data_IF_096811542109
#
_entry.id   IF_096811542109
#
_cell.length_a   1.000
_cell.length_b   1.000
_cell.length_c   1.000
_cell.angle_alpha   90.00
_cell.angle_beta   90.00
_cell.angle_gamma   90.00
#
_symmetry.space_group_name_H-M   'P 1'
#
loop_
_entity.id
_entity.type
_entity.pdbx_description
1 polymer ?
#
# COMPACT_ATOMS: atom_id res chain seq x y z
N UNK A 1 7.54 11.40 18.76
CA UNK A 1 7.20 10.30 17.57
C UNK A 1 5.83 10.97 16.71
N UNK A 2 5.37 10.57 15.06
CA UNK A 2 5.02 10.67 14.23
C UNK A 2 5.64 10.56 13.19
N UNK A 3 4.74 10.79 12.16
CA UNK A 3 4.98 11.14 10.37
C UNK A 3 5.49 12.28 10.48
N UNK A 4 6.66 12.44 9.54
CA UNK A 4 7.32 13.55 9.01
C UNK A 4 7.36 13.80 8.03
N UNK A 5 7.34 14.65 7.43
CA UNK A 5 7.31 14.97 5.86
C UNK A 5 8.65 16.05 5.19
N UNK A 6 9.40 15.87 4.49
CA UNK A 6 10.15 16.15 3.77
C UNK A 6 10.16 16.59 2.58
N UNK A 7 10.93 17.19 1.82
CA UNK A 7 10.53 17.34 0.34
C UNK A 7 12.09 17.71 -0.26
N UNK A 8 12.13 17.53 -1.42
CA UNK A 8 13.30 17.96 -2.40
C UNK A 8 12.67 18.24 -3.80
N UNK A 9 13.49 18.91 -4.76
CA UNK A 9 13.29 19.00 -5.93
C UNK A 9 14.12 17.94 -7.02
N UNK A 10 15.35 17.70 -6.27
CA UNK A 10 16.03 16.54 -7.07
C UNK A 10 16.46 15.70 -6.01
N UNK A 11 16.10 14.52 -6.13
CA UNK A 11 16.24 13.47 -5.29
C UNK A 11 17.95 12.82 -4.79
N UNK A 12 18.61 13.61 -5.18
CA UNK A 12 20.32 13.90 -4.75
C UNK A 12 20.65 15.02 -4.42
N UNK A 13 19.56 16.13 -4.21
CA UNK A 13 20.40 17.60 -3.68
C UNK A 13 19.66 17.63 -2.38
N UNK A 14 19.33 18.73 -1.89
CA UNK A 14 19.08 19.44 -0.55
C UNK A 14 17.84 19.10 -0.48
N UNK A 15 17.58 18.29 0.60
CA UNK A 15 16.35 17.85 1.49
C UNK A 15 15.56 19.46 2.47
N UNK A 16 14.30 19.80 2.51
CA UNK A 16 13.41 20.23 3.15
C UNK A 16 13.88 19.48 4.62
N UNK A 17 13.97 21.02 5.35
CA UNK A 17 13.76 20.18 7.46
C UNK A 17 12.52 19.54 7.46
N UNK A 18 12.89 18.43 8.01
CA UNK A 18 11.19 17.41 8.13
C UNK A 18 10.09 18.32 9.23
N UNK A 19 9.30 18.60 8.67
CA UNK A 19 8.03 19.11 9.37
C UNK A 19 7.36 17.61 10.00
N UNK A 20 6.87 17.89 11.40
CA UNK A 20 6.06 16.66 11.76
C UNK A 20 4.55 17.21 11.49
N UNK A 21 3.86 16.19 10.51
CA UNK A 21 2.51 16.64 10.35
C UNK A 21 1.83 16.27 10.75
N UNK A 22 1.88 14.90 11.25
CA UNK A 22 1.09 14.08 12.43
C UNK A 22 1.71 13.81 13.45
N UNK A 23 1.88 14.57 14.77
CA UNK A 23 2.00 14.66 16.20
C UNK A 23 1.48 12.92 16.58
N UNK A 24 2.33 11.98 17.24
CA UNK A 24 1.86 10.81 18.13
C UNK A 24 2.57 9.65 17.66
N UNK A 25 1.78 8.64 18.18
CA UNK A 25 2.51 7.17 18.17
C UNK A 25 1.21 6.45 16.88
N UNK A 26 1.61 5.21 16.37
CA UNK A 26 0.83 4.60 16.23
C UNK A 26 0.90 4.17 14.66
N UNK A 27 0.72 5.41 13.79
CA UNK A 27 0.70 4.90 12.47
C UNK A 27 2.12 4.42 11.76
N UNK A 28 2.16 3.80 10.79
CA UNK A 28 3.23 3.31 9.82
C UNK A 28 2.77 3.55 8.60
N UNK A 29 4.13 3.04 8.14
CA UNK A 29 3.68 2.94 6.63
C UNK A 29 3.12 4.42 5.53
N UNK A 30 3.19 5.32 5.98
CA UNK A 30 2.28 6.57 5.45
C UNK A 30 2.66 6.46 4.23
N UNK A 31 1.60 6.78 2.94
CA UNK A 31 1.65 6.68 1.72
C UNK A 31 0.93 8.06 1.39
N UNK A 32 1.43 9.19 1.07
CA UNK A 32 0.98 10.30 0.53
C UNK A 32 0.19 10.48 -0.93
N UNK A 33 -0.57 10.68 -1.11
CA UNK A 33 -1.24 10.59 -2.64
C UNK A 33 -1.82 11.87 -2.73
N UNK A 34 -1.62 12.63 -4.27
CA UNK A 34 -2.11 13.67 -5.16
C UNK A 34 -2.79 13.20 -5.93
N UNK A 35 -4.27 13.51 -5.52
CA UNK A 35 -5.44 13.40 -6.69
C UNK A 35 -4.97 14.76 -7.84
N UNK A 36 -6.17 14.32 -9.37
CA UNK A 36 -6.28 15.34 -10.45
C UNK A 36 -6.91 16.58 -9.80
N UNK A 37 -7.79 16.50 -8.97
CA UNK A 37 -8.69 17.47 -8.51
C UNK A 37 -7.62 18.58 -7.76
N UNK A 38 -6.56 18.21 -7.35
CA UNK A 38 -5.41 19.24 -6.95
C UNK A 38 -5.71 18.77 -4.85
N UNK A 39 -6.43 17.93 -4.92
CA UNK A 39 -6.42 17.75 -3.48
C UNK A 39 -5.07 17.09 -3.13
N UNK A 40 -4.59 15.99 -1.67
CA UNK A 40 -3.96 15.24 -1.16
C UNK A 40 -4.57 14.93 -0.11
N UNK A 41 -4.12 13.35 0.46
CA UNK A 41 -4.55 12.63 1.02
C UNK A 41 -2.96 11.77 1.66
N UNK A 42 -3.40 11.47 3.09
CA UNK A 42 -2.46 10.36 3.59
C UNK A 42 -3.11 9.35 3.83
N UNK A 43 -2.43 8.03 3.70
CA UNK A 43 -3.25 7.05 3.86
C UNK A 43 -1.89 6.06 4.67
N UNK A 44 -2.20 5.69 6.16
CA UNK A 44 -1.76 4.58 6.44
C UNK A 44 -2.84 3.41 7.24
N UNK A 45 -1.38 2.64 7.68
CA UNK A 45 -1.32 1.58 8.56
C UNK A 45 -0.96 1.98 10.45
N UNK A 46 -1.71 1.30 10.82
CA UNK A 46 -1.44 1.39 12.65
C UNK A 46 -0.79 -0.43 13.05
N UNK A 47 0.45 0.40 14.03
CA UNK A 47 0.86 -0.83 14.62
C UNK A 47 0.55 -0.58 16.44
N UNK A 48 0.22 -2.21 16.29
CA UNK A 48 -0.17 -2.41 17.86
C UNK A 48 0.81 -2.76 18.88
N UNK A 49 1.67 -2.15 18.33
CA UNK A 49 2.52 -2.16 19.75
C UNK A 49 2.59 -0.85 19.97
N UNK A 50 2.11 0.32 19.25
CA UNK A 50 2.20 1.40 19.62
C UNK A 50 0.93 2.17 20.00
N UNK A 51 -0.20 1.99 19.50
CA UNK A 51 -0.98 1.73 19.47
C UNK A 51 -2.33 0.73 20.46
N UNK A 52 -2.35 -0.29 20.40
CA UNK A 52 -2.72 -1.18 21.26
C UNK A 52 -3.88 -2.27 20.08
N UNK A 53 -3.84 -2.05 18.86
CA UNK A 53 -4.92 -2.40 17.87
C UNK A 53 -3.95 -2.56 16.37
N UNK A 54 -4.50 -3.41 15.78
CA UNK A 54 -3.93 -3.42 14.24
C UNK A 54 -4.95 -3.45 13.05
N UNK A 55 -4.00 -4.07 12.01
CA UNK A 55 -5.07 -3.97 11.16
C UNK A 55 -6.30 -3.03 10.81
N UNK A 56 -6.02 -1.90 10.40
CA UNK A 56 -7.04 -1.54 9.93
C UNK A 56 -6.12 -0.25 9.15
N UNK A 57 -6.56 0.15 8.14
CA UNK A 57 -5.79 1.68 7.29
C UNK A 57 -6.92 2.98 7.71
N UNK A 58 -6.15 3.71 7.87
CA UNK A 58 -6.71 4.62 7.87
C UNK A 58 -6.26 6.22 7.07
N UNK A 59 -7.04 6.89 6.78
CA UNK A 59 -6.69 7.66 6.27
C UNK A 59 -7.17 9.22 6.15
N UNK A 60 -6.24 10.49 6.10
CA UNK A 60 -7.11 11.93 6.60
C UNK A 60 -6.74 12.44 5.12
N UNK A 61 -6.77 14.12 4.56
CA UNK A 61 -7.07 15.03 3.81
C UNK A 61 -6.10 15.27 4.54
N UNK A 62 -5.06 16.00 3.37
CA UNK A 62 -3.84 16.27 3.37
C UNK A 62 -3.60 18.11 3.08
N UNK A 63 -3.07 19.05 2.98
CA UNK A 63 -2.46 20.28 2.32
C UNK A 63 -1.82 19.48 1.17
N UNK A 64 -2.22 20.23 -0.45
CA UNK A 64 -1.51 20.15 -1.78
C UNK A 64 -0.05 20.09 -1.15
N UNK A 65 0.68 20.91 -0.57
CA UNK A 65 1.79 21.16 -0.32
C UNK A 65 2.36 19.71 0.81
N UNK A 66 1.68 19.14 1.33
CA UNK A 66 2.07 18.08 1.87
C UNK A 66 2.52 18.69 3.22
N UNK A 67 2.53 19.30 3.40
CA UNK A 67 2.92 20.14 4.77
C UNK A 67 1.97 20.15 6.23
N UNK A 68 1.16 19.61 6.47
CA UNK A 68 -0.17 19.60 6.91
C UNK A 68 -1.54 18.53 6.80
N UNK A 69 -1.92 18.00 7.43
CA UNK A 69 -3.18 17.23 7.64
C UNK A 69 -4.59 18.76 7.42
N UNK A 70 -5.48 17.63 6.74
CA UNK A 70 -6.98 19.05 6.85
C UNK A 70 -7.72 17.65 7.66
N UNK A 71 -9.10 18.27 8.14
CA UNK A 71 -9.91 17.83 8.88
C UNK A 71 -9.92 16.65 9.53
N UNK A 72 -10.54 15.23 9.20
CA UNK A 72 -11.02 14.51 10.27
C UNK A 72 -10.11 12.95 9.73
N UNK A 73 -9.17 12.38 10.89
CA UNK A 73 -9.00 11.11 10.28
C UNK A 73 -10.02 9.63 10.13
N UNK A 74 -10.07 8.79 9.24
CA UNK A 74 -11.11 8.29 8.82
C UNK A 74 -10.46 6.64 8.78
N UNK A 75 -11.31 5.85 9.56
CA UNK A 75 -10.82 4.54 9.04
C UNK A 75 -11.35 4.24 8.08
N UNK A 76 -10.97 3.88 7.10
CA UNK A 76 -11.52 3.63 5.55
C UNK A 76 -11.66 1.93 5.28
N UNK A 77 -10.67 0.97 6.10
CA UNK A 77 -10.81 -0.22 5.85
C UNK A 77 -10.04 -0.93 7.13
N UNK A 78 -11.65 -1.90 7.82
CA UNK A 78 -10.64 -2.63 8.83
C UNK A 78 -10.66 -4.03 8.36
N UNK A 79 -9.19 -4.73 8.48
CA UNK A 79 -8.99 -6.24 8.08
C UNK A 79 -9.43 -7.08 9.11
N UNK A 80 -9.49 -6.48 10.72
CA UNK A 80 -10.28 -7.73 11.66
C UNK A 80 -11.40 -8.07 11.14
N UNK A 81 -12.19 -7.42 10.28
CA UNK A 81 -13.87 -7.07 9.74
C UNK A 81 -13.97 -8.07 8.65
N UNK A 82 -12.46 -8.16 7.93
CA UNK A 82 -12.21 -8.80 6.47
C UNK A 82 -11.47 -10.03 6.00
N UNK A 83 -10.76 -10.06 7.31
CA UNK A 83 -9.71 -11.65 7.29
C UNK A 83 -8.82 -11.39 6.39
N UNK A 84 -8.47 -9.85 6.86
CA UNK A 84 -7.54 -9.32 6.48
C UNK A 84 -5.98 -8.91 7.35
N UNK A 85 -5.65 -9.85 8.39
CA UNK A 85 -4.78 -9.81 9.67
C UNK A 85 -3.88 -9.06 9.22
N UNK A 86 -3.16 -8.26 10.26
CA UNK A 86 -1.83 -7.53 9.48
C UNK A 86 -2.21 -7.08 8.09
N UNK A 87 -2.90 -5.69 7.63
CA UNK A 87 -2.91 -5.64 6.65
C UNK A 87 -2.12 -4.29 7.01
N UNK A 88 -0.99 -3.89 6.42
CA UNK A 88 -0.51 -2.39 6.56
C UNK A 88 0.16 -2.28 5.36
N UNK A 89 1.22 -1.56 5.25
CA UNK A 89 1.98 -1.34 4.27
C UNK A 89 0.96 -0.30 3.02
N UNK A 90 0.27 0.24 2.97
CA UNK A 90 -1.06 0.37 1.98
C UNK A 90 0.21 1.90 1.11
N UNK A 91 -0.58 1.57 0.33
CA UNK A 91 -0.05 2.52 -1.64
C UNK A 91 -0.96 2.84 -2.38
N UNK A 92 -1.49 3.73 -1.98
CA UNK A 92 -2.68 4.60 -3.07
C UNK A 92 -2.28 4.95 -4.82
N UNK A 93 -3.11 4.86 -5.45
CA UNK A 93 -2.86 4.81 -6.62
C UNK A 93 -4.46 4.86 -7.39
N UNK A 94 -4.49 5.77 -8.53
CA UNK A 94 -5.78 5.96 -9.28
C UNK A 94 -5.56 5.96 -10.73
N UNK A 95 -6.63 5.09 -11.24
CA UNK A 95 -6.49 4.67 -12.64
C UNK A 95 -7.88 4.11 -13.07
N UNK A 96 -8.04 4.30 -14.37
CA UNK A 96 -9.66 4.17 -14.86
C UNK A 96 -10.69 5.07 -13.90
N UNK A 97 -10.55 6.07 -12.95
CA UNK A 97 -11.25 6.59 -12.25
C UNK A 97 -11.79 5.83 -10.75
N UNK A 98 -10.98 5.08 -10.61
CA UNK A 98 -11.00 3.98 -9.91
C UNK A 98 -9.83 4.40 -8.24
N UNK A 99 -9.80 4.76 -7.34
CA UNK A 99 -8.50 4.61 -5.92
C UNK A 99 -8.48 2.97 -5.84
N UNK A 100 -7.65 2.99 -5.94
CA UNK A 100 -6.64 1.66 -5.17
C UNK A 100 -6.07 2.08 -4.11
N UNK A 101 -5.98 1.07 -3.48
CA UNK A 101 -5.23 0.68 -2.34
C UNK A 101 -4.58 -0.24 -2.20
N UNK A 102 -2.91 -1.08 -2.64
CA UNK A 102 -2.39 -1.77 -2.32
C UNK A 102 -1.78 -2.08 -1.17
N UNK A 103 -2.30 -3.49 -0.18
CA UNK A 103 -1.85 -3.52 1.05
C UNK A 103 -1.45 -4.71 1.34
N UNK A 104 -0.65 -5.47 2.00
CA UNK A 104 -0.44 -6.44 2.03
C UNK A 104 -0.97 -6.76 3.26
N UNK A 105 -1.40 -8.32 3.41
CA UNK A 105 -1.71 -8.83 4.86
C UNK A 105 -1.49 -10.36 5.02
N UNK A 106 -1.41 -10.36 6.40
CA UNK A 106 -1.09 -11.49 7.14
C UNK A 106 0.24 -11.77 7.57
N UNK A 107 0.96 -11.00 7.39
CA UNK A 107 2.55 -10.72 7.66
C UNK A 107 3.50 -11.26 6.84
N UNK A 108 4.39 -11.13 7.32
CA UNK A 108 6.18 -10.98 6.08
C UNK A 108 6.32 -12.50 6.21
N UNK A 109 5.79 -13.55 6.68
CA UNK A 109 6.20 -15.16 6.06
C UNK A 109 5.27 -15.84 5.79
N UNK A 110 4.21 -15.14 5.83
CA UNK A 110 2.79 -16.23 5.22
C UNK A 110 1.78 -15.33 4.88
N UNK A 111 2.24 -13.90 4.48
CA UNK A 111 1.65 -13.19 3.88
C UNK A 111 0.83 -12.89 2.66
N UNK A 112 0.44 -12.40 2.08
CA UNK A 112 -0.38 -12.22 0.53
C UNK A 112 -0.84 -10.60 0.52
N UNK A 113 -0.79 -10.34 -0.68
CA UNK A 113 -1.13 -8.95 -1.45
C UNK A 113 -2.68 -8.96 -1.84
N UNK A 114 -3.26 -8.21 -0.79
CA UNK A 114 -4.64 -7.50 -0.98
C UNK A 114 -4.70 -6.05 -1.95
N UNK A 115 -5.44 -6.24 -2.51
CA UNK A 115 -5.99 -4.59 -3.18
C UNK A 115 -7.29 -4.42 -2.80
N UNK A 116 -7.41 -2.67 -2.68
CA UNK A 116 -9.11 -2.04 -2.69
C UNK A 116 -9.06 -1.50 -3.75
N UNK A 117 -10.43 -0.95 -3.68
CA UNK A 117 -10.79 -0.21 -4.97
C UNK A 117 -11.75 0.10 -4.46
N UNK A 118 -12.05 1.63 -4.97
CA UNK A 118 -13.53 2.40 -4.36
C UNK A 118 -13.59 3.64 -5.70
N UNK A 119 -14.93 4.09 -6.18
CA UNK A 119 -14.97 4.83 -6.91
C UNK A 119 -14.89 6.58 -5.79
N UNK A 120 -14.82 6.34 -4.61
CA UNK A 120 -14.51 7.64 -3.79
C UNK A 120 -13.39 7.44 -2.80
N UNK A 121 -12.98 8.50 -3.13
CA UNK A 121 -11.27 8.38 -2.43
C UNK A 121 -11.87 7.87 -0.72
N UNK A 122 -12.38 8.07 0.01
CA UNK A 122 -12.57 7.69 1.17
C UNK A 122 -13.58 6.41 1.59
N UNK A 123 -13.90 5.93 0.81
CA UNK A 123 -14.65 4.02 0.35
C UNK A 123 -16.27 4.82 -0.09
N UNK A 124 -17.30 3.27 0.36
CA UNK A 124 -16.12 2.40 0.89
C UNK A 124 -15.75 1.74 -0.17
N UNK A 125 -14.26 0.38 0.33
CA UNK A 125 -13.73 0.35 -0.25
C UNK A 125 -13.89 -1.19 -0.80
N UNK A 126 -14.32 -2.07 -1.89
CA UNK A 126 -14.22 -3.56 -2.26
C UNK A 126 -12.70 -4.20 -2.11
N UNK A 127 -12.33 -5.14 -2.20
CA UNK A 127 -11.19 -5.84 -2.13
C UNK A 127 -10.93 -7.24 -2.71
N UNK A 128 -9.61 -7.69 -2.60
CA UNK A 128 -10.10 -8.53 -3.39
C UNK A 128 -8.01 -9.26 -2.58
N UNK A 129 -7.74 -10.35 -2.91
CA UNK A 129 -6.16 -11.14 -2.97
C UNK A 129 -5.76 -11.09 -4.35
N UNK A 130 -4.87 -10.55 -4.65
CA UNK A 130 -4.51 -10.65 -5.93
C UNK A 130 -2.73 -11.17 -6.06
N UNK A 131 -2.42 -11.82 -4.76
CA UNK A 131 -1.28 -12.47 -4.78
C UNK A 131 -0.66 -13.27 -3.83
N UNK A 132 -0.36 -14.51 -3.91
CA UNK A 132 -0.53 -15.47 -2.59
C UNK A 132 1.08 -16.05 -3.25
N UNK A 133 1.17 -16.97 -2.05
CA UNK A 133 3.19 -17.37 -2.14
C UNK A 133 2.00 -19.11 -3.45
N UNK A 134 1.52 -19.47 -3.10
CA UNK A 134 0.94 -21.01 -4.08
C UNK A 134 2.08 -21.56 -3.84
N UNK A 135 2.30 -22.20 -4.81
CA UNK A 135 3.72 -23.17 -4.67
C UNK A 135 5.01 -22.96 -5.60
N UNK A 136 4.88 -21.42 -5.73
CA UNK A 136 6.06 -20.28 -5.49
C UNK A 136 7.53 -20.62 -4.36
N UNK A 137 8.23 -20.84 -4.71
CA UNK A 137 9.33 -20.64 -3.29
C UNK A 137 9.43 -19.22 -2.85
N UNK A 138 8.53 -18.39 -3.40
CA UNK A 138 8.80 -16.79 -2.88
C UNK A 138 7.62 -16.38 -2.05
N UNK A 139 7.88 -16.54 -0.58
CA UNK A 139 6.76 -16.55 0.50
C UNK A 139 6.47 -15.25 0.81
N UNK A 140 5.30 -15.03 1.04
CA UNK A 140 5.00 -14.18 1.94
C UNK A 140 4.91 -12.29 1.22
N UNK A 141 4.30 -12.10 0.23
CA UNK A 141 4.61 -10.43 -0.97
C UNK A 141 4.04 -10.10 0.24
N UNK A 142 5.37 -8.80 0.39
CA UNK A 142 4.98 -7.66 1.11
C UNK A 142 5.40 -6.59 1.16
N UNK A 143 4.81 -5.33 1.23
CA UNK A 143 5.40 -4.14 1.21
C UNK A 143 5.50 -3.75 -0.06
N UNK A 144 4.63 -4.41 -1.18
CA UNK A 144 4.15 -4.08 -2.81
C UNK A 144 4.09 -3.10 -3.21
N UNK A 145 4.41 -2.46 -4.04
CA UNK A 145 4.19 -1.22 -5.07
C UNK A 145 4.16 -1.73 -6.47
N UNK A 146 3.27 -0.88 -7.13
CA UNK A 146 2.89 -1.43 -8.37
C UNK A 146 3.60 -0.01 -8.85
N UNK A 147 4.23 -0.46 -10.06
CA UNK A 147 5.43 0.62 -10.88
C UNK A 147 5.02 0.42 -12.62
N UNK A 148 4.37 1.56 -13.19
CA UNK A 148 4.03 1.62 -14.34
C UNK A 148 5.50 1.90 -14.83
N UNK A 149 5.65 1.72 -16.00
CA UNK A 149 6.80 2.40 -17.49
C UNK A 149 6.55 3.10 -18.54
N UNK A 150 7.63 4.22 -18.92
CA UNK A 150 7.23 4.62 -20.00
C UNK A 150 6.78 3.85 -20.93
N UNK A 151 7.10 2.75 -21.10
CA UNK A 151 6.83 1.91 -22.70
C UNK A 151 5.41 1.37 -21.81
N UNK A 152 4.68 1.77 -20.97
CA UNK A 152 3.71 0.95 -20.81
C UNK A 152 3.04 -0.53 -20.28
N UNK A 153 4.49 -0.85 -19.73
CA UNK A 153 4.19 -1.82 -18.91
C UNK A 153 4.16 -1.61 -17.21
N UNK A 154 3.26 -2.70 -16.53
CA UNK A 154 3.23 -2.51 -15.77
C UNK A 154 3.82 -3.37 -14.42
N UNK A 155 4.29 -3.25 -13.38
CA UNK A 155 5.22 -4.22 -13.39
C UNK A 155 4.80 -4.17 -11.12
N UNK A 156 4.64 -5.29 -10.66
CA UNK A 156 4.51 -5.17 -8.98
C UNK A 156 6.08 -5.70 -8.48
N UNK A 157 6.71 -4.90 -7.45
CA UNK A 157 7.78 -4.69 -6.62
C UNK A 157 7.47 -5.33 -5.57
N UNK A 158 8.06 -6.11 -4.49
CA UNK A 158 7.83 -6.69 -3.63
C UNK A 158 8.88 -7.13 -2.73
N UNK A 159 8.88 -7.71 -1.04
CA UNK A 159 10.18 -8.36 -1.07
C UNK A 159 9.41 -9.57 -0.60
N UNK A 160 10.45 -10.85 -0.01
CA UNK A 160 10.46 -11.87 0.35
C UNK A 160 10.96 -12.17 1.67
N UNK A 161 11.06 -12.35 2.63
CA UNK A 161 11.32 -12.67 4.41
C UNK A 161 12.45 -13.69 4.13
N UNK A 162 13.71 -13.67 4.53
CA UNK A 162 14.30 -14.90 4.12
C UNK A 162 15.63 -14.65 5.52
N UNK A 163 15.26 -15.06 6.66
CA UNK A 163 16.15 -14.91 7.87
C UNK A 163 17.22 -14.08 7.41
N UNK A 164 18.44 -14.95 8.01
CA UNK A 164 19.75 -14.37 7.80
C UNK A 164 20.24 -13.47 6.19
N UNK A 165 19.37 -13.62 5.60
CA UNK A 165 19.59 -12.68 4.04
C UNK A 165 18.82 -11.57 4.50
N UNK A 166 17.96 -11.12 5.11
CA UNK A 166 17.01 -10.58 5.07
C UNK A 166 15.50 -10.30 4.15
N UNK A 167 15.49 -9.09 3.90
CA UNK A 167 14.44 -9.18 2.88
C UNK A 167 15.18 -8.73 1.17
N UNK A 168 14.84 -9.97 0.67
CA UNK A 168 14.96 -10.36 -0.95
C UNK A 168 13.68 -9.31 -1.65
N UNK A 169 14.05 -8.16 -2.60
CA UNK A 169 13.27 -7.76 -3.69
C UNK A 169 12.86 -8.32 -4.60
N UNK A 170 11.92 -8.92 -5.09
CA UNK A 170 11.23 -9.07 -6.32
C UNK A 170 10.66 -8.23 -6.93
N UNK A 171 10.56 -8.59 -8.21
CA UNK A 171 9.91 -8.07 -9.21
C UNK A 171 9.21 -8.82 -10.49
N UNK A 172 7.71 -8.44 -10.14
CA UNK A 172 6.62 -9.41 -10.55
C UNK A 172 6.29 -8.72 -12.02
N UNK A 173 5.81 -9.30 -13.01
CA UNK A 173 5.16 -8.89 -14.18
C UNK A 173 3.81 -8.98 -13.27
N UNK A 174 2.83 -7.63 -14.32
CA UNK A 174 1.23 -7.33 -13.83
C UNK A 174 0.85 -6.80 -14.63
N UNK A 175 -0.78 -6.94 -14.88
CA UNK A 175 -1.29 -6.75 -15.60
C UNK A 175 -2.95 -6.66 -15.01
N UNK A 176 -4.21 -6.25 -16.03
CA UNK A 176 -5.27 -5.62 -15.53
C UNK A 176 -6.55 -6.50 -16.15
N UNK A 177 -7.06 -7.48 -15.37
CA UNK A 177 -8.61 -7.98 -15.53
C UNK A 177 -9.58 -7.21 -14.89
N UNK A 178 -10.61 -7.03 -15.52
CA UNK A 178 -11.49 -6.75 -15.22
C UNK A 178 -11.46 -5.20 -13.91
N UNK A 179 -10.57 -4.33 -14.22
CA UNK A 179 -10.08 -3.15 -13.06
C UNK A 179 -9.22 -3.53 -12.05
N UNK A 180 -9.14 -5.16 -12.18
CA UNK A 180 -8.16 -5.81 -10.76
C UNK A 180 -6.77 -5.82 -11.62
N UNK A 181 -6.01 -6.07 -10.59
CA UNK A 181 -4.30 -6.47 -10.78
C UNK A 181 -4.46 -7.46 -10.78
N UNK A 182 -3.56 -8.38 -11.77
CA UNK A 182 -3.05 -9.64 -11.73
C UNK A 182 -1.60 -9.64 -11.83
N UNK A 183 -0.85 -10.15 -10.45
CA UNK A 183 0.17 -9.69 -10.45
C UNK A 183 1.23 -11.50 -10.49
N UNK A 184 2.35 -11.29 -10.99
CA UNK A 184 2.90 -12.75 -11.34
C UNK A 184 1.59 -13.71 -12.22
N UNK A 185 2.39 -14.73 -12.08
CA UNK A 185 1.79 -16.01 -13.06
C UNK A 185 0.10 -16.60 -12.36
N UNK A 186 -0.66 -16.43 -12.72
CA UNK A 186 -2.65 -17.11 -12.87
C UNK A 186 -2.40 -18.18 -12.91
N UNK A 187 -2.40 -19.34 -11.93
CA UNK A 187 -2.87 -20.63 -12.33
C UNK A 187 -4.03 -20.52 -12.95
N UNK A 188 -4.44 -21.98 -13.62
CA UNK A 188 -5.75 -22.53 -13.99
C UNK A 188 -6.46 -22.34 -12.11
N UNK A 189 -7.75 -22.09 -12.44
CA UNK A 189 -9.18 -22.10 -10.97
C UNK A 189 -8.20 -21.35 -10.01
N UNK A 190 -7.41 -20.61 -9.80
CA UNK A 190 -7.27 -19.63 -8.81
C UNK A 190 -7.72 -17.87 -9.56
N UNK A 191 -7.89 -17.44 -8.44
CA UNK A 191 -8.60 -16.07 -8.75
C UNK A 191 -7.26 -15.03 -8.31
N UNK A 192 -6.22 -15.42 -7.83
CA UNK A 192 -5.35 -14.49 -7.84
C UNK A 192 -3.66 -15.08 -8.14
N UNK A 193 -2.67 -14.20 -8.68
CA UNK A 193 -1.16 -14.74 -8.73
C UNK A 193 -0.76 -14.91 -8.14
N UNK A 194 0.72 -16.01 -8.51
CA UNK A 194 1.79 -16.33 -7.33
C UNK A 194 3.22 -15.46 -8.00
N UNK A 195 4.19 -15.02 -7.35
CA UNK A 195 5.44 -14.89 -7.67
C UNK A 195 5.90 -15.84 -8.73
N UNK A 196 6.61 -15.36 -9.74
CA UNK A 196 7.72 -16.22 -10.43
C UNK A 196 9.44 -15.53 -9.94
#
# INVERSE_FOLDING_TARGET
>A
EGIYMTTATDPYGEWSKPVNIRPGAGWIDPCPFWDEDGKAYLVAGVAKSRIGYKSVLHMVEMQPDGMGLIGEEKIIFDGNLNDQITIEGPKMYKRNGWYYIFAPAGGVKTGWQTVLRSKNVFGPYEYKVVMRQGDSPVNGPHQGAWVDTVTGQDWFIHFQDVYAAGRITHLQPMSWENDWPVIGVKKDGNDYGEPV
#
